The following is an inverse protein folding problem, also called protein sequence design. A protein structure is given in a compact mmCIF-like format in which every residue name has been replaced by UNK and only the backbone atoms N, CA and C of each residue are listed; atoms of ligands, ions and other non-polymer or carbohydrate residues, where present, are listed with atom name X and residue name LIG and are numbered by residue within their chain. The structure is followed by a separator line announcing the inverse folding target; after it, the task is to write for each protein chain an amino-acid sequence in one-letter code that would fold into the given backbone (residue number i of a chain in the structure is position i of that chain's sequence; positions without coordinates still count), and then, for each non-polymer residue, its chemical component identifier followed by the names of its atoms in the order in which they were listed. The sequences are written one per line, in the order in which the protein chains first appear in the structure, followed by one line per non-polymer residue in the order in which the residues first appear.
data_IF_435730436892
#
_entry.id   IF_435730436892
#
_cell.length_a   1.000
_cell.length_b   1.000
_cell.length_c   1.000
_cell.angle_alpha   90.00
_cell.angle_beta   90.00
_cell.angle_gamma   90.00
#
_symmetry.space_group_name_H-M   'P 1'
#
loop_
_entity.id
_entity.type
_entity.pdbx_description
1 polymer ?
#
# COMPACT_ATOMS: atom_id res chain seq x y z
N UNK A 1 5.53 11.98 8.38
CA UNK A 1 5.60 10.60 7.71
C UNK A 1 4.88 11.25 6.26
N UNK A 2 5.78 11.57 5.19
CA UNK A 2 5.80 12.39 3.89
C UNK A 2 4.09 11.98 3.16
N UNK A 3 4.33 12.82 2.06
CA UNK A 3 2.72 13.16 1.42
C UNK A 3 2.64 11.12 0.97
N UNK A 4 3.22 10.65 0.47
CA UNK A 4 2.97 9.77 -0.26
C UNK A 4 2.65 8.40 0.71
N UNK A 5 3.50 8.21 1.83
CA UNK A 5 3.08 7.49 2.97
C UNK A 5 1.96 7.92 4.00
N UNK A 6 1.40 8.97 3.85
CA UNK A 6 0.04 10.19 4.20
C UNK A 6 -0.85 9.46 3.78
N UNK A 7 -0.39 9.22 2.04
CA UNK A 7 -2.06 8.48 1.59
C UNK A 7 -1.96 7.17 1.51
N UNK A 8 -1.02 6.98 1.12
CA UNK A 8 -1.07 5.50 1.03
C UNK A 8 -1.68 4.96 2.83
N UNK A 9 -1.29 5.53 4.06
CA UNK A 9 -2.05 5.35 5.30
C UNK A 9 -3.66 5.50 5.13
N UNK A 10 -4.02 6.75 4.78
CA UNK A 10 -5.12 7.01 4.44
C UNK A 10 -5.83 5.80 3.86
N UNK A 11 -5.74 5.67 2.59
CA UNK A 11 -6.12 4.22 1.71
C UNK A 11 -6.59 3.07 2.41
N UNK A 12 -5.71 2.38 3.19
CA UNK A 12 -5.41 1.69 4.08
C UNK A 12 -6.79 1.70 5.17
N UNK A 13 -6.92 2.72 5.60
CA UNK A 13 -7.00 3.40 6.96
C UNK A 13 -9.06 2.79 6.46
N UNK A 14 -8.39 3.41 5.36
CA UNK A 14 -10.17 3.70 5.02
C UNK A 14 -10.92 2.91 4.15
N UNK A 15 -10.29 1.55 3.44
CA UNK A 15 -10.45 -0.42 3.19
C UNK A 15 -10.75 -0.97 4.23
N UNK A 16 -10.09 -0.74 5.75
CA UNK A 16 -10.28 -1.14 6.92
C UNK A 16 -11.55 -1.07 7.81
N UNK A 17 -11.60 0.67 7.76
CA UNK A 17 -13.23 0.57 7.96
C UNK A 17 -14.21 0.33 7.40
N UNK A 18 -13.93 -0.01 6.02
CA UNK A 18 -15.13 -0.50 5.45
C UNK A 18 -14.97 -2.00 5.28
N UNK A 19 -14.25 -2.53 6.31
CA UNK A 19 -14.55 -4.11 6.88
C UNK A 19 -13.47 -4.93 6.10
N UNK A 20 -12.73 -4.68 5.39
CA UNK A 20 -11.39 -4.98 4.51
C UNK A 20 -10.43 -5.75 5.59
N UNK A 21 -10.07 -7.17 5.26
CA UNK A 21 -8.87 -7.34 5.41
C UNK A 21 -7.45 -6.95 5.90
N UNK A 22 -6.41 -6.88 6.39
CA UNK A 22 -5.57 -6.82 6.67
C UNK A 22 -4.97 -6.62 5.07
N UNK A 23 -4.84 -7.52 4.66
CA UNK A 23 -4.45 -8.12 3.52
C UNK A 23 -4.77 -7.76 2.18
N UNK A 24 -6.19 -7.75 1.85
CA UNK A 24 -7.13 -6.89 1.11
C UNK A 24 -6.71 -5.67 0.78
N UNK A 25 -6.46 -4.69 2.12
CA UNK A 25 -6.50 -3.38 1.79
C UNK A 25 -5.47 -2.90 1.51
N UNK A 26 -4.34 -3.83 2.44
CA UNK A 26 -2.72 -3.39 1.86
C UNK A 26 -2.54 -3.39 0.42
N UNK A 27 -3.11 -4.77 -0.39
CA UNK A 27 -2.86 -4.81 -1.76
C UNK A 27 -3.83 -3.95 -2.74
N UNK A 28 -5.14 -3.42 -2.17
CA UNK A 28 -5.49 -2.55 -2.82
C UNK A 28 -4.93 -1.33 -3.01
N UNK A 29 -4.33 -1.05 -1.38
CA UNK A 29 -3.77 0.49 -1.47
C UNK A 29 -2.61 0.46 -2.74
N UNK A 30 -1.62 -0.79 -2.65
CA UNK A 30 -0.69 -0.47 -3.56
C UNK A 30 -1.52 -0.69 -5.00
N UNK A 31 -1.86 -1.18 -5.22
CA UNK A 31 -2.62 -1.03 -6.68
C UNK A 31 -3.04 -0.09 -7.16
N UNK A 32 -4.02 0.97 -6.21
CA UNK A 32 -4.52 2.28 -6.49
C UNK A 32 -2.90 3.21 -6.42
N UNK A 33 -2.25 2.60 -5.81
CA UNK A 33 -1.02 3.68 -5.91
C UNK A 33 0.18 3.23 -6.84
N UNK A 34 0.22 1.92 -7.22
CA UNK A 34 0.96 1.79 -8.21
C UNK A 34 0.23 0.67 -9.15
N UNK A 35 -0.58 1.04 -10.44
CA UNK A 35 -1.10 0.14 -10.70
C UNK A 35 -0.28 -0.78 -11.66
N UNK A 36 -0.84 -1.68 -11.74
CA UNK A 36 0.30 -3.00 -12.62
C UNK A 36 0.64 -2.72 -13.88
N UNK A 37 0.01 -1.75 -14.76
CA UNK A 37 0.17 -1.50 -16.00
C UNK A 37 0.81 -0.76 -15.93
N UNK A 38 1.13 0.29 -15.44
CA UNK A 38 2.57 1.46 -15.24
C UNK A 38 4.07 0.61 -14.96
N UNK A 39 3.91 -0.94 -14.46
CA UNK A 39 4.91 -1.40 -13.98
C UNK A 39 5.10 -2.26 -14.56
N UNK A 40 4.89 -2.85 -16.30
CA UNK A 40 5.21 -4.26 -17.00
C UNK A 40 6.55 -4.56 -16.80
N UNK A 41 7.68 -4.08 -15.80
CA UNK A 41 9.18 -4.98 -15.49
C UNK A 41 8.99 -5.44 -14.41
N UNK A 42 7.61 -4.92 -13.47
CA UNK A 42 8.06 -4.72 -12.27
C UNK A 42 8.24 -3.79 -11.35
N UNK A 43 7.97 -3.36 -10.28
CA UNK A 43 8.01 -2.25 -9.56
C UNK A 43 9.03 -1.76 -8.74
N UNK A 44 9.51 -0.31 -9.77
CA UNK A 44 10.83 0.67 -9.26
C UNK A 44 11.08 0.48 -7.83
N UNK A 45 12.35 1.00 -7.49
CA UNK A 45 13.09 1.27 -6.14
C UNK A 45 11.88 2.17 -5.27
N UNK A 46 10.99 3.23 -5.74
CA UNK A 46 10.57 3.81 -5.16
C UNK A 46 9.03 3.46 -4.74
N UNK A 47 8.48 2.58 -5.57
CA UNK A 47 7.43 1.75 -4.78
C UNK A 47 8.14 1.01 -4.19
N UNK A 48 8.97 0.07 -4.28
CA UNK A 48 8.95 -1.42 -3.47
C UNK A 48 9.51 -0.66 -2.00
N UNK A 49 10.29 0.75 -2.01
CA UNK A 49 10.14 1.35 -0.29
C UNK A 49 8.79 1.56 0.33
N UNK A 50 8.00 2.17 -0.72
CA UNK A 50 6.74 2.74 0.23
C UNK A 50 5.75 1.00 0.58
N UNK A 51 5.82 0.26 -0.77
CA UNK A 51 5.36 -1.32 -0.75
C UNK A 51 6.06 -1.82 1.16
N UNK A 52 7.40 -1.78 1.70
CA UNK A 52 7.85 -2.40 2.68
C UNK A 52 7.54 -1.57 3.71
N UNK A 53 7.57 0.17 3.68
CA UNK A 53 7.31 0.81 4.64
C UNK A 53 5.98 0.52 5.27
N UNK A 54 4.70 0.31 4.24
CA UNK A 54 3.32 0.59 4.56
C UNK A 54 3.31 -1.08 5.01
N UNK A 55 3.93 -2.16 4.32
CA UNK A 55 3.85 -3.28 4.98
C UNK A 55 4.28 -3.43 6.80
N UNK A 56 5.37 -2.59 6.95
CA UNK A 56 5.83 -2.97 8.07
C UNK A 56 4.75 -1.92 9.10
N UNK A 57 4.04 -0.54 8.71
CA UNK A 57 3.66 0.22 9.31
C UNK A 57 2.12 -0.58 10.17
N UNK A 58 1.43 -0.88 9.46
CA UNK A 58 0.14 -2.06 9.39
C UNK A 58 0.25 -3.34 9.71
N UNK A 59 1.63 -3.83 10.29
CA UNK A 59 2.15 -4.86 10.62
C UNK A 59 1.07 -6.13 10.01
N UNK A 60 1.29 -6.06 8.56
CA UNK A 60 0.78 -7.33 7.91
C UNK A 60 0.99 -8.60 8.15
N UNK A 61 2.08 -8.90 8.53
CA UNK A 61 3.13 -10.21 8.83
C UNK A 61 2.68 -10.72 10.36
N UNK A 62 2.03 -10.15 11.04
CA UNK A 62 1.68 -10.46 12.65
C UNK A 62 0.45 -11.20 12.76
#
# INVERSE_FOLDING_TARGET
MNDIQFEAFSLYAGMRLDGMSKLDAFLYTIRCLFPEEEYPNGYDDSAIELYSWLRQKVKLDD
#
